data_IF_526571076534
#
_entry.id   IF_526571076534
#
_cell.length_a   1.000
_cell.length_b   1.000
_cell.length_c   1.000
_cell.angle_alpha   90.00
_cell.angle_beta   90.00
_cell.angle_gamma   90.00
#
_symmetry.space_group_name_H-M   'P 1'
#
loop_
_entity.id
_entity.type
_entity.pdbx_description
1 polymer ?
#
# COMPACT_ATOMS: atom_id res chain seq x y z
N UNK A 1 -3.93 19.81 34.05
CA UNK A 1 -2.72 19.47 33.22
C UNK A 1 -2.34 18.08 33.49
N UNK A 2 -1.70 17.91 34.59
CA UNK A 2 -1.01 16.87 35.16
C UNK A 2 -1.90 15.02 34.51
N UNK A 3 -3.07 15.43 35.15
CA UNK A 3 -3.76 13.83 35.02
C UNK A 3 -3.59 13.41 32.94
N UNK A 4 -4.16 13.89 32.48
CA UNK A 4 -4.01 13.90 31.15
C UNK A 4 -2.79 12.96 30.53
N UNK A 5 -1.34 13.85 31.04
CA UNK A 5 -0.17 13.05 30.46
C UNK A 5 0.15 12.22 31.54
N UNK A 6 -0.31 11.68 32.35
CA UNK A 6 -0.18 10.35 33.37
C UNK A 6 -0.93 9.11 32.69
N UNK A 7 -1.98 9.32 32.08
CA UNK A 7 -2.80 8.66 31.71
C UNK A 7 -2.25 8.74 30.54
N UNK A 8 -1.70 9.10 29.03
CA UNK A 8 -1.58 9.04 27.94
C UNK A 8 -0.26 8.15 28.09
N UNK A 9 1.08 8.80 28.88
CA UNK A 9 2.50 8.28 29.66
C UNK A 9 2.10 6.60 29.47
N UNK A 10 0.93 6.08 30.55
CA UNK A 10 1.04 4.96 30.99
C UNK A 10 0.31 4.19 29.43
N UNK A 11 -0.54 4.08 28.45
CA UNK A 11 -1.00 4.00 27.59
C UNK A 11 -0.03 3.93 26.47
N UNK A 12 0.75 4.85 25.78
CA UNK A 12 1.80 5.08 25.10
C UNK A 12 2.05 3.85 24.29
N UNK A 13 2.76 2.72 24.80
CA UNK A 13 2.64 1.44 23.89
C UNK A 13 1.65 1.24 23.22
N UNK A 14 0.67 1.04 24.26
CA UNK A 14 -0.95 0.20 23.87
C UNK A 14 -1.13 0.89 22.31
N UNK A 15 -1.23 2.44 22.65
CA UNK A 15 -1.15 2.97 21.31
C UNK A 15 -0.36 2.42 20.09
N UNK A 16 0.72 2.60 20.41
CA UNK A 16 1.62 2.59 19.44
C UNK A 16 1.42 1.36 18.53
N UNK A 17 0.95 -0.36 19.37
CA UNK A 17 0.71 -1.68 18.94
C UNK A 17 -0.56 -1.64 18.48
N UNK A 18 -1.53 -0.83 18.84
CA UNK A 18 -3.02 -0.43 17.95
C UNK A 18 -3.20 0.08 17.17
N UNK A 19 -2.00 0.98 16.66
CA UNK A 19 -1.57 1.63 15.51
C UNK A 19 -1.34 0.83 14.59
N UNK A 20 -0.14 0.36 15.21
CA UNK A 20 1.14 -0.42 14.08
C UNK A 20 0.01 -2.00 13.54
N UNK A 21 -0.69 -2.75 14.39
CA UNK A 21 -2.01 -3.85 14.24
C UNK A 21 -2.98 -3.19 13.16
N UNK A 22 -3.55 -2.15 13.62
CA UNK A 22 -4.31 -1.43 12.19
C UNK A 22 -3.66 -1.41 11.05
N UNK A 23 -2.72 -0.79 11.13
CA UNK A 23 -1.93 -0.22 9.75
C UNK A 23 -1.49 -1.64 9.25
N UNK A 24 -0.85 -2.81 9.51
CA UNK A 24 -1.08 -4.11 9.03
C UNK A 24 -1.80 -4.68 8.54
N UNK A 25 -3.51 -4.32 8.85
CA UNK A 25 -4.85 -4.86 8.89
C UNK A 25 -5.21 -4.10 7.53
N UNK A 26 -5.00 -2.75 7.09
CA UNK A 26 -5.16 -1.71 6.45
C UNK A 26 -4.25 -1.65 5.24
N UNK A 27 -3.03 -2.50 5.68
CA UNK A 27 -2.28 -2.36 4.10
C UNK A 27 -2.58 -3.50 3.76
N UNK A 28 -2.38 -5.18 4.56
CA UNK A 28 -2.89 -6.11 4.33
C UNK A 28 -4.11 -6.90 3.13
N UNK A 29 -5.17 -5.31 4.16
CA UNK A 29 -6.28 -5.51 2.86
C UNK A 29 -6.13 -4.76 1.87
N UNK A 30 -5.35 -3.31 1.91
CA UNK A 30 -5.31 -2.57 0.45
C UNK A 30 -4.48 -3.57 -0.32
N UNK A 31 -3.69 -4.52 -0.33
CA UNK A 31 -2.88 -5.23 -1.20
C UNK A 31 -3.72 -6.47 -1.24
N UNK A 32 -4.18 -7.11 -1.02
CA UNK A 32 -5.29 -8.42 -1.11
C UNK A 32 -6.09 -7.32 -2.57
N UNK A 33 -6.46 -5.92 -2.50
CA UNK A 33 -7.26 -5.25 -3.56
C UNK A 33 -6.64 -5.18 -4.63
N UNK A 34 -5.25 -4.36 -4.24
CA UNK A 34 -4.07 -4.39 -5.86
C UNK A 34 -3.45 -5.76 -6.33
N UNK A 35 -4.02 -6.99 -5.39
CA UNK A 35 -3.50 -7.92 -6.31
C UNK A 35 -4.95 -8.61 -7.18
N UNK A 36 -5.88 -8.29 -6.48
CA UNK A 36 -7.04 -8.62 -7.61
C UNK A 36 -7.54 -7.49 -8.14
N UNK A 37 -6.87 -6.74 -8.43
CA UNK A 37 -6.75 -5.53 -9.96
C UNK A 37 -5.94 -5.94 -10.92
N UNK A 38 -4.76 -6.54 -10.22
CA UNK A 38 -3.53 -6.86 -10.66
C UNK A 38 -3.51 -8.34 -11.34
N UNK A 39 -4.45 -9.34 -11.09
CA UNK A 39 -4.83 -10.14 -11.80
C UNK A 39 -5.89 -10.05 -13.01
N UNK A 40 -7.03 -9.09 -13.07
CA UNK A 40 -7.54 -8.94 -13.94
C UNK A 40 -7.71 -8.37 -14.78
N UNK A 41 -6.17 -7.05 -14.62
CA UNK A 41 -5.48 -6.43 -15.66
C UNK A 41 -4.71 -7.71 -16.79
N UNK A 42 -4.12 -8.46 -15.82
CA UNK A 42 -3.19 -9.75 -16.56
C UNK A 42 -3.95 -10.37 -17.30
N UNK A 43 -5.15 -10.86 -16.83
CA UNK A 43 -5.67 -11.90 -17.57
C UNK A 43 -6.58 -11.13 -19.27
N UNK A 44 -6.95 -9.86 -19.12
CA UNK A 44 -7.55 -9.23 -20.26
C UNK A 44 -6.49 -9.04 -21.33
N UNK A 45 -5.28 -8.73 -20.47
CA UNK A 45 -4.37 -8.20 -22.41
C UNK A 45 -3.41 -9.45 -22.92
N UNK A 46 -3.15 -10.89 -21.50
CA UNK A 46 -3.01 -12.43 -22.08
C UNK A 46 -3.57 -12.44 -23.15
N UNK A 47 -4.90 -12.52 -23.01
CA UNK A 47 -6.15 -12.85 -23.89
C UNK A 47 -5.97 -12.36 -25.23
N UNK A 48 -5.55 -10.93 -25.31
CA UNK A 48 -5.52 -9.64 -26.67
C UNK A 48 -4.18 -9.99 -27.16
N UNK A 49 -3.13 -11.00 -26.30
CA UNK A 49 -1.68 -11.32 -27.00
C UNK A 49 -1.83 -12.42 -27.71
N UNK A 50 -2.71 -13.64 -26.91
CA UNK A 50 -3.48 -14.62 -27.91
C UNK A 50 -3.96 -14.78 -28.74
N UNK A 51 -4.96 -13.77 -29.07
CA UNK A 51 -5.82 -13.71 -30.25
C UNK A 51 -5.22 -13.27 -30.82
N UNK A 52 -4.43 -11.80 -30.83
CA UNK A 52 -2.97 -11.38 -32.11
C UNK A 52 -2.61 -12.19 -32.36
N UNK A 53 -1.98 -13.41 -31.55
CA UNK A 53 -0.95 -14.25 -32.65
C UNK A 53 -2.04 -15.03 -33.43
N UNK A 54 -2.88 -15.80 -33.12
CA UNK A 54 -4.49 -16.46 -34.02
C UNK A 54 -4.66 -15.74 -35.05
N UNK A 55 -4.83 -14.69 -35.10
CA UNK A 55 -5.34 -13.73 -36.07
C UNK A 55 -4.18 -13.49 -37.38
N UNK A 56 -2.85 -13.74 -36.91
CA UNK A 56 -1.65 -13.48 -38.04
C UNK A 56 -1.67 -14.64 -39.04
N UNK A 57 -2.13 -16.03 -38.32
CA UNK A 57 -2.01 -17.17 -39.55
C UNK A 57 -3.39 -17.75 -39.66
N UNK A 58 -4.24 -17.22 -39.31
CA UNK A 58 -5.37 -17.86 -40.08
C UNK A 58 -6.58 -17.11 -40.89
N UNK A 59 -7.00 -17.22 -42.00
CA UNK A 59 -8.07 -16.05 -42.59
C UNK A 59 -9.47 -16.00 -42.33
N UNK A 60 -9.70 -16.28 -40.82
CA UNK A 60 -11.04 -16.86 -40.90
C UNK A 60 -11.42 -16.28 -39.21
N UNK A 61 -12.34 -14.89 -39.65
CA UNK A 61 -13.11 -14.39 -38.91
C UNK A 61 -14.46 -15.37 -38.00
N UNK A 62 -14.03 -15.80 -36.74
CA UNK A 62 -14.99 -17.20 -36.46
C UNK A 62 -15.89 -16.23 -35.34
N UNK A 63 -16.71 -15.20 -34.89
CA UNK A 63 -17.15 -14.57 -34.42
C UNK A 63 -17.81 -15.64 -33.40
N UNK A 64 -17.26 -16.03 -31.95
CA UNK A 64 -18.26 -16.70 -31.24
C UNK A 64 -18.01 -15.59 -30.02
N UNK A 65 -19.27 -15.62 -29.66
CA UNK A 65 -19.99 -14.58 -28.84
C UNK A 65 -19.48 -14.85 -27.55
N UNK A 66 -19.75 -13.72 -26.62
CA UNK A 66 -19.57 -13.79 -25.23
C UNK A 66 -18.30 -13.54 -24.28
N UNK A 67 -16.92 -12.73 -25.22
CA UNK A 67 -16.22 -11.75 -24.38
C UNK A 67 -16.64 -10.35 -24.84
N UNK A 68 -17.15 -10.19 -23.35
CA UNK A 68 -17.21 -8.74 -22.79
C UNK A 68 -16.29 -7.90 -24.10
N UNK A 69 -16.60 -7.25 -25.11
CA UNK A 69 -15.68 -6.19 -25.83
C UNK A 69 -14.81 -5.23 -24.91
N UNK A 70 -13.69 -6.14 -24.66
CA UNK A 70 -12.67 -5.32 -23.76
C UNK A 70 -12.58 -3.95 -25.04
N UNK A 71 -13.21 -3.24 -24.44
CA UNK A 71 -13.08 -1.32 -25.09
C UNK A 71 -12.32 -0.77 -24.70
N UNK A 72 -11.46 0.41 -24.79
CA UNK A 72 -10.60 1.25 -24.17
C UNK A 72 -10.80 1.62 -22.98
N UNK A 73 -12.53 2.02 -23.05
CA UNK A 73 -13.15 2.24 -21.82
C UNK A 73 -13.46 1.58 -20.13
N UNK A 74 -12.81 0.11 -21.01
CA UNK A 74 -12.85 -1.10 -19.84
C UNK A 74 -11.78 -1.16 -18.96
N UNK A 75 -10.75 -0.25 -19.82
CA UNK A 75 -9.15 -0.83 -19.45
C UNK A 75 -8.95 0.31 -18.70
N UNK A 76 -9.64 1.72 -19.16
CA UNK A 76 -9.67 2.89 -18.21
C UNK A 76 -9.92 3.11 -17.07
N UNK A 77 -11.62 2.45 -17.43
CA UNK A 77 -12.47 2.00 -16.17
C UNK A 77 -11.40 1.14 -14.38
N UNK A 78 -10.96 -0.06 -15.29
CA UNK A 78 -9.29 -0.53 -14.03
C UNK A 78 -8.45 -0.04 -14.00
N UNK A 79 -7.75 1.05 -14.73
CA UNK A 79 -7.05 1.60 -14.62
C UNK A 79 -7.16 2.74 -13.50
N UNK A 80 -8.73 3.73 -13.72
CA UNK A 80 -8.80 4.07 -12.61
C UNK A 80 -9.15 3.80 -11.00
N UNK A 81 -9.90 2.55 -10.85
CA UNK A 81 -9.81 1.53 -10.33
C UNK A 81 -8.32 1.61 -9.41
N UNK A 82 -7.58 0.80 -10.22
CA UNK A 82 -6.23 0.71 -9.76
C UNK A 82 -5.75 1.95 -9.04
N UNK A 83 -5.27 2.83 -9.64
CA UNK A 83 -5.12 4.36 -9.31
C UNK A 83 -5.74 5.14 -7.88
N UNK A 84 -6.88 4.68 -7.77
CA UNK A 84 -7.54 4.81 -6.23
C UNK A 84 -6.91 3.98 -5.44
N UNK A 85 -6.81 2.83 -5.75
CA UNK A 85 -6.39 1.75 -4.20
C UNK A 85 -4.46 1.97 -4.72
N UNK A 86 -3.73 2.85 -5.48
CA UNK A 86 -2.73 2.60 -5.13
C UNK A 86 -2.66 4.17 -4.56
N UNK A 87 -3.53 5.28 -4.86
CA UNK A 87 -3.37 6.76 -3.62
C UNK A 87 -3.71 5.96 -2.31
N UNK A 88 -4.29 5.22 -2.34
CA UNK A 88 -4.76 4.39 -0.89
C UNK A 88 -3.31 4.06 0.20
N UNK A 89 -2.38 3.25 -0.82
CA UNK A 89 -1.74 2.59 -0.57
C UNK A 89 -0.32 3.32 0.02
N UNK A 90 0.15 4.49 -0.92
CA UNK A 90 0.62 5.61 -0.82
C UNK A 90 0.58 6.44 0.84
N UNK A 91 -0.64 6.65 0.99
CA UNK A 91 -1.14 6.91 2.04
C UNK A 91 -0.87 6.22 3.19
N UNK A 92 -0.94 5.22 3.39
CA UNK A 92 -0.38 3.76 4.73
C UNK A 92 1.13 3.83 4.98
N UNK A 93 1.61 3.57 3.43
CA UNK A 93 2.94 3.61 2.85
C UNK A 93 3.49 4.95 3.84
N UNK A 94 3.22 6.47 3.48
CA UNK A 94 3.65 7.64 4.31
C UNK A 94 3.12 7.21 5.86
N UNK A 95 2.94 6.53 6.13
CA UNK A 95 2.30 6.42 7.75
C UNK A 95 3.78 5.45 8.72
N UNK A 96 3.98 4.67 7.65
CA UNK A 96 4.97 4.01 8.33
C UNK A 96 6.19 4.45 9.13
N UNK A 97 6.97 5.37 8.28
CA UNK A 97 7.31 6.22 9.47
C UNK A 97 7.48 7.25 10.67
N UNK A 98 5.99 7.34 10.37
CA UNK A 98 5.47 7.42 11.88
C UNK A 98 6.01 7.23 13.00
N UNK A 99 5.94 5.70 13.25
CA UNK A 99 5.88 4.95 13.99
C UNK A 99 7.71 5.22 14.84
N UNK A 100 8.95 5.19 14.24
CA UNK A 100 9.94 5.75 15.06
C UNK A 100 10.03 7.31 15.50
N UNK A 101 9.07 8.02 15.07
CA UNK A 101 8.65 9.38 15.69
C UNK A 101 8.13 9.45 16.61
N UNK A 102 6.94 8.24 16.61
CA UNK A 102 5.88 8.14 17.97
C UNK A 102 7.15 7.78 18.92
N UNK A 103 8.07 6.77 18.56
CA UNK A 103 9.15 6.34 19.15
C UNK A 103 9.77 7.14 20.31
N UNK A 104 10.46 8.42 19.53
CA UNK A 104 11.17 9.33 19.78
C UNK A 104 10.39 10.13 20.77
N UNK A 105 8.94 10.38 20.60
CA UNK A 105 7.98 10.99 21.46
C UNK A 105 7.73 10.68 22.88
N UNK A 106 7.67 8.77 22.88
CA UNK A 106 7.77 8.81 23.97
C UNK A 106 8.99 8.42 24.61
N UNK A 107 10.20 8.75 24.12
CA UNK A 107 11.28 8.83 25.27
C UNK A 107 11.42 10.43 25.96
N UNK A 108 10.72 11.41 24.67
CA UNK A 108 10.51 12.59 25.47
C UNK A 108 9.86 12.65 26.65
N UNK A 109 8.52 11.94 26.81
CA UNK A 109 7.49 11.66 27.42
C UNK A 109 7.90 11.16 28.62
N UNK A 110 8.55 9.84 28.32
CA UNK A 110 9.24 9.59 29.91
C UNK A 110 10.17 9.75 30.64
N UNK A 111 10.96 11.36 29.57
CA UNK A 111 12.20 11.70 30.37
C UNK A 111 11.46 12.87 31.14
N UNK A 112 10.34 13.74 30.21
CA UNK A 112 9.55 14.81 31.49
C UNK A 112 9.09 13.79 32.36
N UNK A 113 8.42 12.86 32.62
CA UNK A 113 8.39 12.41 34.03
C UNK A 113 9.10 12.56 34.81
N UNK A 114 10.25 11.22 34.48
CA UNK A 114 11.59 11.45 35.14
C UNK A 114 11.94 12.72 35.83
N UNK A 115 12.10 13.98 35.16
CA UNK A 115 12.30 15.22 35.72
C UNK A 115 11.53 15.17 37.06
N UNK A 116 10.30 14.73 37.24
CA UNK A 116 9.14 15.30 37.98
C UNK A 116 8.98 14.79 39.13
N UNK A 117 10.13 13.63 39.50
CA UNK A 117 10.08 12.52 40.55
C UNK A 117 11.48 12.10 41.06
N UNK A 118 11.49 11.87 42.23
CA UNK A 118 13.18 11.61 43.02
C UNK A 118 12.57 9.78 43.47
N UNK A 119 11.26 9.26 42.95
CA UNK A 119 11.19 8.19 43.07
C UNK A 119 11.68 6.91 42.42
N UNK A 120 11.85 6.12 43.30
CA UNK A 120 12.80 5.16 42.34
C UNK A 120 11.86 4.54 41.06
N UNK A 121 10.49 4.31 42.11
CA UNK A 121 9.28 3.46 41.34
C UNK A 121 9.17 3.62 40.50
N UNK A 122 8.89 5.25 40.36
CA UNK A 122 8.43 6.20 39.06
C UNK A 122 9.81 6.09 37.90
N UNK A 123 11.07 6.71 38.39
CA UNK A 123 11.94 6.63 37.45
C UNK A 123 12.07 5.05 36.74
N UNK A 124 11.53 4.04 37.24
CA UNK A 124 11.60 2.66 36.69
C UNK A 124 10.73 2.69 35.77
N UNK A 125 9.69 3.16 35.69
CA UNK A 125 7.94 3.33 35.08
C UNK A 125 8.38 4.19 33.87
N UNK A 126 8.92 5.17 34.06
CA UNK A 126 9.41 6.27 33.14
C UNK A 126 10.20 5.63 32.39
N UNK A 127 10.85 4.66 32.31
CA UNK A 127 12.79 4.86 31.78
C UNK A 127 11.54 3.36 31.09
N UNK A 128 10.55 2.86 31.17
CA UNK A 128 10.32 1.48 30.67
C UNK A 128 9.33 2.35 29.20
N UNK A 129 8.62 3.25 29.69
CA UNK A 129 7.37 3.82 28.40
C UNK A 129 8.42 4.45 27.96
N UNK A 130 10.00 5.07 27.57
CA UNK A 130 10.49 5.52 26.66
C UNK A 130 11.24 4.40 26.35
N UNK A 131 11.53 3.35 26.37
CA UNK A 131 12.66 2.14 25.99
C UNK A 131 11.61 1.51 25.08
N UNK A 132 10.52 1.18 26.01
CA UNK A 132 9.12 0.30 25.22
C UNK A 132 8.68 1.35 24.16
N UNK A 133 8.37 2.14 24.28
CA UNK A 133 8.24 3.42 22.81
C UNK A 133 8.74 3.34 21.68
N UNK A 134 9.92 3.28 21.95
CA UNK A 134 11.14 3.28 20.70
C UNK A 134 11.36 1.85 20.59
N UNK A 135 11.50 0.53 21.11
CA UNK A 135 11.12 -0.58 20.86
C UNK A 135 9.96 -1.01 19.69
N UNK A 136 8.85 -1.00 20.66
CA UNK A 136 7.98 -1.37 19.44
C UNK A 136 7.26 -0.05 18.05
N UNK A 137 7.70 1.27 18.01
CA UNK A 137 7.88 1.92 16.97
C UNK A 137 8.96 1.60 16.03
N UNK A 138 10.10 0.80 16.32
CA UNK A 138 11.13 0.70 15.43
C UNK A 138 10.74 -0.34 14.75
N UNK A 139 10.28 -1.45 15.68
CA UNK A 139 9.99 -2.62 15.03
C UNK A 139 8.76 -3.01 14.22
N UNK A 140 8.04 -2.65 14.65
CA UNK A 140 6.39 -1.49 13.13
C UNK A 140 7.20 -1.20 12.35
N UNK A 141 7.80 -0.13 12.75
CA UNK A 141 8.44 0.54 10.96
C UNK A 141 9.28 -0.45 10.10
N UNK A 142 10.18 -1.28 10.71
CA UNK A 142 10.98 -2.23 9.90
C UNK A 142 10.09 -3.07 9.64
N UNK A 143 9.11 -3.78 10.03
CA UNK A 143 8.68 -5.42 9.69
C UNK A 143 7.32 -4.17 8.56
N UNK A 144 6.54 -3.48 8.74
CA UNK A 144 5.56 -2.58 8.07
C UNK A 144 6.39 -2.74 6.48
N UNK A 145 7.59 -1.68 7.00
CA UNK A 145 8.68 -1.39 5.67
C UNK A 145 8.92 -2.00 4.79
N UNK A 146 9.27 -3.16 5.39
CA UNK A 146 9.98 -4.57 4.94
C UNK A 146 8.96 -5.64 3.98
N UNK A 147 7.68 -5.82 4.81
CA UNK A 147 6.32 -5.80 3.95
C UNK A 147 5.46 -5.15 2.67
N UNK A 148 5.78 -3.89 2.90
CA UNK A 148 5.62 -2.69 2.14
C UNK A 148 6.40 -2.98 0.82
N UNK A 149 7.91 -2.90 0.78
CA UNK A 149 8.72 -2.95 -0.26
C UNK A 149 8.30 -4.52 -1.02
N UNK A 150 8.01 -5.27 -0.65
CA UNK A 150 7.92 -6.66 -1.13
C UNK A 150 6.96 -6.95 -1.59
N UNK A 151 5.98 -6.96 -0.93
CA UNK A 151 4.25 -7.12 -2.01
C UNK A 151 3.98 -6.03 -1.96
N UNK A 152 2.89 -5.26 -1.96
CA UNK A 152 2.30 -3.74 -2.74
C UNK A 152 3.20 -3.12 -3.74
N UNK A 153 4.27 -2.18 -2.96
CA UNK A 153 5.38 -1.83 -3.80
C UNK A 153 5.42 -2.51 -5.44
N UNK A 154 6.10 -3.99 -4.87
CA UNK A 154 6.28 -4.39 -6.26
C UNK A 154 5.02 -4.36 -7.13
N UNK A 155 4.54 -5.12 -6.53
CA UNK A 155 2.98 -5.48 -7.35
C UNK A 155 2.63 -3.97 -8.28
N UNK A 156 2.30 -2.67 -7.37
CA UNK A 156 2.30 -1.83 -8.23
C UNK A 156 3.28 -1.29 -9.33
N UNK A 157 4.17 -1.49 -8.94
CA UNK A 157 5.30 -1.18 -10.07
C UNK A 157 5.17 -2.01 -10.97
N UNK A 158 5.37 -3.03 -11.15
CA UNK A 158 4.76 -4.24 -12.81
C UNK A 158 3.15 -4.11 -12.58
N UNK A 159 2.32 -3.67 -12.16
CA UNK A 159 1.04 -3.08 -12.64
C UNK A 159 1.21 -1.97 -13.89
N UNK A 160 1.88 -0.78 -13.19
CA UNK A 160 2.19 0.38 -14.10
C UNK A 160 2.82 0.16 -15.22
N UNK A 161 3.87 -0.24 -15.41
CA UNK A 161 4.66 -0.58 -16.87
C UNK A 161 3.88 -1.59 -17.76
N UNK A 162 3.11 -2.44 -16.95
CA UNK A 162 2.22 -3.47 -18.29
C UNK A 162 1.25 -1.88 -18.31
N UNK A 163 0.50 -1.19 -17.66
CA UNK A 163 -0.76 -0.30 -18.33
C UNK A 163 -0.09 0.62 -19.32
N UNK A 164 1.39 1.25 -19.20
CA UNK A 164 1.84 1.98 -20.21
C UNK A 164 2.81 1.79 -21.26
N UNK A 165 3.35 0.13 -21.29
CA UNK A 165 3.23 -0.47 -22.45
C UNK A 165 1.97 -0.58 -23.33
N UNK A 166 0.85 -0.86 -22.66
CA UNK A 166 -0.38 -1.04 -23.39
C UNK A 166 -0.88 0.32 -23.90
N UNK A 167 -0.76 1.70 -23.31
CA UNK A 167 -0.89 2.83 -23.97
C UNK A 167 0.14 3.33 -24.75
N UNK A 168 1.13 2.70 -25.10
CA UNK A 168 2.13 2.89 -25.99
C UNK A 168 1.59 2.32 -27.32
N UNK A 169 1.25 1.34 -27.29
CA UNK A 169 1.10 0.16 -28.27
C UNK A 169 -0.44 0.77 -28.65
N UNK A 170 -1.48 1.24 -27.71
CA UNK A 170 -2.58 1.88 -28.26
C UNK A 170 -2.54 3.15 -29.31
N UNK A 171 -1.95 4.52 -28.52
CA UNK A 171 -1.42 5.18 -29.28
C UNK A 171 -0.94 5.47 -30.30
N UNK A 172 0.18 4.41 -30.60
CA UNK A 172 1.16 3.70 -31.69
C UNK A 172 -0.03 3.17 -32.95
N UNK A 173 -1.24 2.74 -32.61
CA UNK A 173 -1.77 2.21 -33.60
C UNK A 173 -3.18 3.39 -34.25
N UNK A 174 -3.35 3.78 -33.10
CA UNK A 174 -4.27 5.53 -33.43
C UNK A 174 -3.05 6.17 -34.43
N UNK A 175 -1.79 6.67 -34.30
CA UNK A 175 -1.35 7.32 -34.80
C UNK A 175 -0.99 6.29 -36.57
N UNK A 176 -0.85 5.02 -36.68
CA UNK A 176 -0.66 4.73 -37.66
C UNK A 176 -1.93 4.67 -38.64
N UNK A 177 -3.06 4.89 -37.98
CA UNK A 177 -4.82 5.04 -38.79
C UNK A 177 -4.98 4.06 -38.81
N UNK A 178 -4.56 2.67 -38.01
CA UNK A 178 -5.36 0.77 -37.72
C UNK A 178 -6.39 0.94 -36.74
N UNK A 179 -6.69 2.04 -36.36
CA UNK A 179 -8.27 1.97 -35.37
C UNK A 179 -8.77 3.69 -35.46
N UNK A 180 -10.21 4.32 -35.86
CA UNK A 180 -10.84 4.90 -35.51
C UNK A 180 -11.61 5.02 -34.47
N UNK A 181 -11.73 5.96 -33.52
CA UNK A 181 -12.67 6.64 -32.65
C UNK A 181 -13.76 5.56 -32.65
#
# INVERSE_FOLDING_TARGET
MSSIYSFLAGKMNAIILICGVLLIVLLVGNYIAILGHYNQIKSIMNWKNTKSMLNKNTHEVEDQADSEKVTPDSIRELETAFNKTCSWHEAFSQLIPLFPLFGILGTVAGLIMQLNTEDLSTIFSSLHLALGSTFYGLIFAIILKFVDAVGPSRTINETEIILEDYDKKVNNAVMLGNISE
#
